data_IF_193366796863
#
_entry.id   IF_193366796863
#
_cell.length_a   1.000
_cell.length_b   1.000
_cell.length_c   1.000
_cell.angle_alpha   90.00
_cell.angle_beta   90.00
_cell.angle_gamma   90.00
#
_symmetry.space_group_name_H-M   'P 1'
#
loop_
_entity.id
_entity.type
_entity.pdbx_description
1 polymer ?
#
# COMPACT_ATOMS: atom_id res chain seq x y z
N UNK A 1 2.30 -10.46 -3.18
CA UNK A 1 3.47 -11.61 -3.53
C UNK A 1 2.75 -11.53 -4.83
N UNK A 2 3.90 -11.56 -6.13
CA UNK A 2 3.24 -11.34 -7.34
C UNK A 2 3.34 -13.35 -7.88
N UNK A 3 2.09 -13.26 -8.06
CA UNK A 3 1.73 -15.04 -8.24
C UNK A 3 2.18 -14.99 -10.19
N UNK A 4 2.45 -14.14 -11.10
CA UNK A 4 2.31 -14.38 -12.10
C UNK A 4 1.92 -13.24 -13.31
N UNK A 5 2.40 -13.69 -14.42
CA UNK A 5 1.98 -12.50 -15.19
C UNK A 5 1.21 -13.61 -16.74
N UNK A 6 -0.36 -13.29 -17.09
CA UNK A 6 -0.42 -13.87 -17.88
C UNK A 6 -0.10 -12.67 -19.33
N UNK A 7 1.00 -13.10 -19.95
CA UNK A 7 1.12 -12.50 -21.55
C UNK A 7 0.69 -13.51 -22.66
N UNK A 8 0.37 -12.21 -23.40
CA UNK A 8 0.37 -12.38 -24.90
C UNK A 8 1.84 -11.68 -25.73
N UNK A 9 1.71 -12.27 -26.92
CA UNK A 9 3.02 -11.25 -28.04
C UNK A 9 3.96 -10.29 -27.29
N UNK A 10 4.12 -10.65 -25.77
CA UNK A 10 4.90 -9.57 -25.24
C UNK A 10 4.18 -8.69 -23.91
N UNK A 11 3.14 -8.70 -23.97
CA UNK A 11 2.45 -8.01 -23.71
C UNK A 11 1.91 -8.79 -22.08
N UNK A 12 2.04 -7.66 -21.07
CA UNK A 12 1.22 -8.42 -19.79
C UNK A 12 -0.44 -8.06 -19.95
N UNK A 13 -0.72 -9.36 -20.08
CA UNK A 13 -2.70 -8.70 -19.93
C UNK A 13 -3.02 -8.49 -18.68
N UNK A 14 -2.36 -9.72 -17.99
CA UNK A 14 -3.33 -9.65 -16.17
C UNK A 14 -1.94 -10.26 -15.47
N UNK A 15 -1.66 -9.04 -14.36
CA UNK A 15 -0.57 -9.45 -12.95
C UNK A 15 -1.92 -9.70 -12.11
N UNK A 16 -1.17 -11.16 -11.76
CA UNK A 16 -1.93 -11.72 -10.39
C UNK A 16 -1.24 -11.38 -8.75
N UNK A 17 -1.81 -10.53 -8.41
CA UNK A 17 -1.42 -10.52 -6.66
C UNK A 17 -1.87 -11.36 -5.65
N UNK A 18 -1.47 -12.18 -4.88
CA UNK A 18 -2.15 -12.27 -4.01
C UNK A 18 -1.64 -11.29 -2.60
N UNK A 19 -3.18 -11.00 -2.05
CA UNK A 19 -2.81 -10.74 -0.87
C UNK A 19 -3.43 -11.64 0.18
N UNK A 20 -2.93 -11.27 1.79
CA UNK A 20 -3.63 -11.69 2.74
C UNK A 20 -3.96 -10.60 3.26
N UNK A 21 -5.30 -10.90 4.06
CA UNK A 21 -5.76 -10.27 5.29
C UNK A 21 -5.15 -10.29 6.61
N UNK A 22 -4.89 -9.38 7.08
CA UNK A 22 -4.32 -9.14 8.12
C UNK A 22 -5.21 -9.76 9.37
N UNK A 23 -6.39 -9.83 9.73
CA UNK A 23 -7.02 -11.22 10.29
C UNK A 23 -7.18 -12.80 9.71
N UNK A 24 -6.73 -13.34 9.14
CA UNK A 24 -6.20 -14.67 8.65
C UNK A 24 -5.38 -14.91 9.66
N UNK A 25 -5.65 -16.14 9.72
CA UNK A 25 -4.88 -17.31 10.91
C UNK A 25 -3.26 -17.17 10.52
N UNK A 26 -2.82 -16.53 9.53
CA UNK A 26 -1.58 -15.59 9.24
C UNK A 26 -0.90 -15.13 10.51
N UNK A 27 0.58 -15.59 10.84
CA UNK A 27 0.94 -14.80 11.91
C UNK A 27 1.99 -13.73 11.48
N UNK A 28 1.74 -12.41 11.31
CA UNK A 28 2.26 -10.90 10.69
C UNK A 28 3.22 -10.19 11.74
N UNK A 29 4.26 -10.09 11.21
CA UNK A 29 5.39 -9.25 12.30
C UNK A 29 5.30 -7.85 12.04
N UNK A 30 5.04 -6.77 12.76
CA UNK A 30 5.27 -5.33 12.42
C UNK A 30 6.80 -4.92 12.05
N UNK A 31 7.34 -4.74 10.83
CA UNK A 31 8.17 -3.92 10.36
C UNK A 31 8.71 -3.15 11.04
N UNK A 32 7.80 -2.23 10.95
CA UNK A 32 7.65 -0.53 11.12
C UNK A 32 6.75 -0.12 12.40
N UNK A 33 6.54 0.60 13.23
CA UNK A 33 5.53 1.31 13.81
C UNK A 33 5.96 3.00 13.17
N UNK A 34 4.72 3.71 12.93
CA UNK A 34 4.67 4.59 12.40
C UNK A 34 4.72 5.83 13.08
N UNK A 35 5.65 6.80 12.93
CA UNK A 35 6.28 7.85 13.82
C UNK A 35 5.61 8.92 13.05
N UNK A 36 5.02 10.02 13.83
CA UNK A 36 4.21 11.34 13.87
C UNK A 36 4.99 11.94 12.60
N UNK A 37 4.70 12.54 11.73
CA UNK A 37 5.03 13.14 10.49
C UNK A 37 4.78 12.31 9.61
N UNK A 38 5.54 10.89 9.60
CA UNK A 38 5.02 9.88 8.63
C UNK A 38 3.69 10.00 7.65
N UNK A 39 3.63 9.77 6.48
CA UNK A 39 2.16 9.67 5.35
C UNK A 39 2.05 8.02 5.09
N UNK A 40 1.01 7.62 5.95
CA UNK A 40 0.16 5.94 5.41
C UNK A 40 -0.67 6.60 4.22
N UNK A 41 -0.10 5.52 3.08
CA UNK A 41 -1.11 5.24 1.82
C UNK A 41 -2.04 4.22 1.44
N UNK A 42 -2.83 4.09 1.78
CA UNK A 42 -4.72 3.56 1.89
C UNK A 42 -4.91 3.55 0.18
N UNK A 43 -5.29 2.34 -0.01
CA UNK A 43 -6.53 1.81 -1.47
C UNK A 43 -7.66 1.19 -0.76
N UNK A 44 -8.83 2.29 -0.58
CA UNK A 44 -9.66 1.82 -0.43
C UNK A 44 -10.72 1.03 -1.94
N UNK A 45 -10.55 -0.88 -2.05
CA UNK A 45 -10.70 -1.38 -3.00
C UNK A 45 -12.06 -2.48 -2.32
N UNK A 46 -12.90 -2.37 -2.81
CA UNK A 46 -13.98 -4.19 -2.55
C UNK A 46 -14.67 -3.74 -1.46
N UNK A 47 -14.93 -2.36 -0.38
CA UNK A 47 -14.93 -1.91 0.77
C UNK A 47 -13.83 -2.88 1.65
N UNK A 48 -12.97 -2.53 1.10
CA UNK A 48 -11.92 -2.63 2.50
C UNK A 48 -10.91 -1.79 2.41
N UNK A 49 -9.97 -1.57 3.16
CA UNK A 49 -8.93 -0.68 3.28
C UNK A 49 -7.73 -1.33 3.65
N UNK A 50 -6.78 -0.80 2.27
CA UNK A 50 -5.50 -1.94 2.39
C UNK A 50 -4.49 -0.92 2.69
N UNK A 51 -3.51 -0.94 3.70
CA UNK A 51 -2.29 0.12 3.66
C UNK A 51 -1.33 -0.81 2.24
N UNK A 52 -0.84 0.51 1.68
CA UNK A 52 -0.22 0.25 0.72
C UNK A 52 1.23 0.45 0.52
N UNK A 53 1.98 1.55 1.90
CA UNK A 53 3.16 2.38 1.69
C UNK A 53 2.97 3.26 3.15
N UNK A 54 4.34 3.58 3.71
CA UNK A 54 4.62 4.37 4.78
C UNK A 54 5.87 4.93 4.23
N UNK A 55 5.46 6.44 4.13
CA UNK A 55 6.49 7.47 3.36
C UNK A 55 6.53 8.26 4.91
N UNK A 56 7.84 8.86 4.18
CA UNK A 56 8.65 10.07 5.17
C UNK A 56 7.69 10.95 5.13
N UNK A 57 7.52 11.79 4.25
CA UNK A 57 6.28 13.04 4.03
C UNK A 57 5.41 12.59 3.10
N UNK A 58 4.86 13.86 2.75
CA UNK A 58 3.45 14.18 2.11
C UNK A 58 3.88 14.10 0.52
N UNK A 59 5.30 14.22 0.22
CA UNK A 59 5.78 14.99 -1.03
C UNK A 59 6.95 12.87 -1.68
N UNK A 60 6.89 12.51 -0.50
CA UNK A 60 7.54 11.06 -0.48
C UNK A 60 6.36 10.33 -0.99
N UNK A 61 5.27 10.31 -0.12
CA UNK A 61 3.77 9.52 -0.60
C UNK A 61 3.58 9.78 -2.30
N UNK A 62 3.61 11.20 -2.67
CA UNK A 62 2.97 11.62 -3.76
C UNK A 62 3.55 11.07 -4.95
N UNK A 63 5.46 11.19 -5.02
CA UNK A 63 6.34 10.30 -5.21
C UNK A 63 6.18 9.30 -5.51
N UNK A 64 5.62 8.29 -4.66
CA UNK A 64 6.15 6.89 -4.63
C UNK A 64 4.32 6.61 -5.11
N UNK A 65 2.96 7.49 -5.33
CA UNK A 65 1.48 6.64 -6.01
C UNK A 65 1.91 7.21 -7.22
N UNK A 66 2.66 8.25 -8.07
CA UNK A 66 3.00 8.64 -9.32
C UNK A 66 3.47 7.63 -10.13
N UNK A 67 4.75 6.83 -9.30
CA UNK A 67 5.65 6.31 -9.70
C UNK A 67 4.56 4.35 -9.98
N UNK A 68 3.91 4.25 -8.93
CA UNK A 68 3.29 3.17 -8.58
C UNK A 68 1.99 2.84 -9.64
N UNK A 69 1.43 4.05 -10.28
CA UNK A 69 -0.08 4.29 -10.37
C UNK A 69 -1.03 3.99 -9.73
N UNK A 70 -0.92 4.45 -8.19
CA UNK A 70 -2.32 4.25 -7.54
C UNK A 70 -3.01 5.41 -7.07
N UNK A 71 -3.49 6.07 -8.43
CA UNK A 71 -4.22 7.40 -8.50
C UNK A 71 -5.09 7.87 -7.45
N UNK A 72 -5.94 6.38 -6.97
CA UNK A 72 -6.81 6.51 -5.94
C UNK A 72 -6.35 6.46 -4.58
N UNK A 73 -5.34 6.74 -4.35
CA UNK A 73 -4.74 6.33 -2.87
C UNK A 73 -5.24 7.34 -1.91
N UNK A 74 -5.86 7.55 -0.81
CA UNK A 74 -6.01 8.35 0.24
C UNK A 74 -4.62 8.09 1.15
N UNK A 75 -4.37 9.44 1.21
CA UNK A 75 -2.84 10.09 2.72
C UNK A 75 -4.06 10.21 3.41
N UNK A 76 -3.17 9.77 4.72
CA UNK A 76 -3.05 10.19 6.18
C UNK A 76 -1.95 10.47 6.33
N UNK A 77 -1.79 11.58 7.43
CA UNK A 77 -0.71 11.92 8.04
C UNK A 77 -0.87 11.26 9.59
N UNK A 78 0.43 10.92 10.04
CA UNK A 78 0.24 10.26 11.20
C UNK A 78 0.55 11.48 12.38
N UNK A 79 -0.65 11.51 13.44
CA UNK A 79 -0.54 12.92 14.29
C UNK A 79 0.29 12.07 15.05
N UNK A 80 0.98 13.41 16.02
CA UNK A 80 1.63 13.57 17.12
C UNK A 80 0.71 12.63 18.07
N UNK A 81 1.23 11.93 18.84
CA UNK A 81 0.15 11.36 19.82
C UNK A 81 0.79 12.52 21.25
N UNK A 82 -0.70 13.52 20.74
CA UNK A 82 -0.95 14.67 22.11
C UNK A 82 -0.97 13.37 23.65
N UNK A 83 -0.03 13.78 24.34
CA UNK A 83 0.07 13.12 25.62
C UNK A 83 -0.98 13.18 26.77
#
# INVERSE_FOLDING_TARGET
MHEGNFASEGMILVTIMRGHSADSALVFEVAEEPTPGQVRVFLDFGGNTEPLHLAESITAAELWIAKEGYRNARLEIVADEEG
#
